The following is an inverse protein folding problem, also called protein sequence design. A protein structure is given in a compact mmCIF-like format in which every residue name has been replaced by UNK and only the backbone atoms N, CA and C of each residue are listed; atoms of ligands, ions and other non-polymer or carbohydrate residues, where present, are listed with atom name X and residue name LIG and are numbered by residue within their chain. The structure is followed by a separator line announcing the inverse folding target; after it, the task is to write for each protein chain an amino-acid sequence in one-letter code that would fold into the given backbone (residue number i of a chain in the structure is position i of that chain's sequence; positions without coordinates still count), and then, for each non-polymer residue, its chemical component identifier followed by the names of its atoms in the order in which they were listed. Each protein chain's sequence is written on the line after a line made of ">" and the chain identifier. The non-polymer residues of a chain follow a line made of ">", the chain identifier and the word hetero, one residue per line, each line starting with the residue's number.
data_IF_065194123818
#
_entry.id   IF_065194123818
#
_cell.length_a   1.000
_cell.length_b   1.000
_cell.length_c   1.000
_cell.angle_alpha   90.00
_cell.angle_beta   90.00
_cell.angle_gamma   90.00
#
_symmetry.space_group_name_H-M   'P 1'
#
loop_
_entity.id
_entity.type
_entity.pdbx_description
1 polymer ?
#
# COMPACT_ATOMS: atom_id res chain seq x y z
N UNK A 1 12.15 -2.63 -17.76
CA UNK A 1 11.89 -3.60 -18.23
C UNK A 1 13.09 -4.39 -18.39
N UNK A 2 13.58 -4.46 -19.54
CA UNK A 2 14.84 -5.23 -20.11
C UNK A 2 16.37 -5.55 -19.06
N UNK A 3 16.50 -4.08 -18.32
CA UNK A 3 17.57 -3.79 -17.23
C UNK A 3 17.11 -4.40 -16.37
N UNK A 4 15.67 -4.67 -16.09
CA UNK A 4 14.99 -5.66 -14.22
C UNK A 4 15.63 -7.14 -14.59
N UNK A 5 14.56 -7.72 -16.06
CA UNK A 5 14.90 -8.87 -16.29
C UNK A 5 16.29 -9.21 -16.16
N UNK A 6 17.55 -8.36 -16.71
CA UNK A 6 18.93 -8.92 -17.07
C UNK A 6 19.31 -9.09 -15.31
N UNK A 7 18.97 -8.08 -14.41
CA UNK A 7 19.37 -7.83 -13.19
C UNK A 7 18.58 -9.36 -12.39
N UNK A 8 17.53 -9.55 -12.59
CA UNK A 8 16.88 -11.10 -12.05
C UNK A 8 17.52 -12.36 -12.68
N UNK A 9 17.89 -12.14 -13.74
CA UNK A 9 18.69 -13.24 -14.32
C UNK A 9 19.88 -13.91 -13.64
N UNK A 10 21.09 -12.48 -13.85
CA UNK A 10 22.53 -12.31 -13.57
C UNK A 10 22.62 -11.95 -11.79
N UNK A 11 21.70 -11.29 -11.47
CA UNK A 11 22.17 -10.74 -10.33
C UNK A 11 21.25 -10.99 -9.12
N UNK A 12 21.14 -10.53 -7.77
CA UNK A 12 20.43 -10.66 -6.55
C UNK A 12 19.55 -10.29 -6.70
N UNK A 13 18.07 -10.94 -6.14
CA UNK A 13 16.81 -10.49 -6.29
C UNK A 13 16.12 -10.52 -7.30
N UNK A 14 14.69 -9.63 -6.97
CA UNK A 14 13.86 -9.23 -7.98
C UNK A 14 14.46 -7.76 -8.64
N UNK A 15 14.89 -7.96 -10.26
CA UNK A 15 15.77 -6.70 -10.38
C UNK A 15 14.54 -5.41 -11.09
N UNK A 16 13.67 -5.86 -10.54
CA UNK A 16 12.34 -4.95 -11.26
C UNK A 16 11.68 -3.67 -10.33
N UNK A 17 12.16 -4.35 -8.64
CA UNK A 17 11.87 -3.86 -7.39
C UNK A 17 13.37 -3.27 -7.02
N UNK A 18 14.00 -3.64 -7.09
CA UNK A 18 15.82 -2.44 -7.35
C UNK A 18 15.11 -1.75 -8.14
N UNK A 19 15.21 -1.33 -9.75
CA UNK A 19 14.82 -0.27 -11.02
C UNK A 19 13.68 0.49 -10.11
N UNK A 20 12.96 -0.16 -9.65
CA UNK A 20 12.18 0.90 -8.79
C UNK A 20 12.41 1.78 -7.29
N UNK A 21 13.33 0.80 -6.36
CA UNK A 21 13.79 1.36 -5.70
C UNK A 21 14.57 2.66 -6.02
N UNK A 22 15.66 2.08 -6.68
CA UNK A 22 16.78 3.41 -7.18
C UNK A 22 16.09 4.01 -7.85
N UNK A 23 14.81 4.25 -8.81
CA UNK A 23 13.97 5.30 -9.48
C UNK A 23 13.55 6.40 -7.85
N UNK A 24 13.05 5.94 -6.93
CA UNK A 24 12.05 6.42 -5.83
C UNK A 24 13.70 6.91 -4.87
N UNK A 25 14.67 6.90 -5.00
CA UNK A 25 15.57 7.11 -3.94
C UNK A 25 16.59 8.23 -4.80
N UNK A 26 16.69 8.15 -6.12
CA UNK A 26 17.39 9.41 -7.05
C UNK A 26 16.09 10.13 -7.05
N UNK A 27 15.13 10.55 -7.39
CA UNK A 27 14.17 11.71 -6.39
C UNK A 27 14.04 12.58 -5.01
N UNK A 28 14.62 11.47 -4.18
CA UNK A 28 14.68 12.07 -2.66
C UNK A 28 15.50 13.01 -2.68
N UNK A 29 16.49 13.71 -2.84
CA UNK A 29 17.43 15.06 -2.79
C UNK A 29 16.82 15.67 -3.29
N UNK A 30 15.92 15.54 -4.71
CA UNK A 30 14.92 16.90 -5.10
C UNK A 30 13.73 17.60 -4.31
N UNK A 31 13.56 16.31 -3.90
CA UNK A 31 12.38 16.42 -3.11
C UNK A 31 12.57 17.30 -1.92
N UNK A 32 14.06 16.62 -1.05
CA UNK A 32 14.33 17.59 0.16
C UNK A 32 14.18 18.78 -0.18
N UNK A 33 15.46 18.93 -1.03
CA UNK A 33 16.04 20.38 -1.64
C UNK A 33 14.36 21.27 -1.97
N UNK A 34 13.18 20.24 -2.49
CA UNK A 34 12.44 21.48 -2.76
C UNK A 34 11.78 22.05 -1.21
N UNK A 35 11.52 21.29 -0.61
CA UNK A 35 10.88 21.38 1.09
C UNK A 35 12.17 22.14 1.96
N UNK A 36 13.08 22.19 1.63
CA UNK A 36 13.84 23.25 2.09
C UNK A 36 13.78 24.64 1.84
N UNK A 37 13.71 24.98 0.42
CA UNK A 37 13.80 25.66 -0.38
C UNK A 37 12.06 26.36 -0.14
N UNK A 38 11.43 25.63 0.12
CA UNK A 38 10.01 26.11 0.27
C UNK A 38 9.79 26.62 1.52
N UNK A 39 10.06 26.11 2.70
CA UNK A 39 9.91 26.03 4.67
C UNK A 39 10.91 26.94 5.00
N UNK A 40 12.01 26.85 4.57
CA UNK A 40 13.29 27.19 5.33
C UNK A 40 13.90 28.56 4.66
N UNK A 41 14.02 28.65 3.16
CA UNK A 41 14.85 29.84 2.78
C UNK A 41 14.05 30.94 2.98
N UNK A 42 14.53 32.04 3.16
CA UNK A 42 13.40 33.13 3.46
C UNK A 42 12.67 33.27 4.56
N UNK A 43 12.99 32.56 5.23
CA UNK A 43 11.87 32.89 7.11
C UNK A 43 12.93 33.12 8.10
N UNK A 44 11.85 33.50 9.01
CA UNK A 44 12.53 34.26 10.33
C UNK A 44 13.00 32.41 10.59
N UNK A 45 14.71 32.57 11.68
CA UNK A 45 15.24 31.79 11.94
C UNK A 45 14.24 30.63 13.04
N UNK A 46 13.29 31.14 13.83
CA UNK A 46 12.27 30.67 14.67
C UNK A 46 11.38 29.48 14.14
N UNK A 47 10.84 30.25 12.74
CA UNK A 47 9.97 29.64 11.96
C UNK A 47 10.42 28.64 10.87
N UNK A 48 12.01 28.88 10.60
CA UNK A 48 12.78 28.15 9.80
C UNK A 48 13.01 26.56 10.69
N UNK A 49 13.79 26.96 11.41
CA UNK A 49 13.96 25.51 12.57
C UNK A 49 12.31 24.92 12.74
N UNK A 50 11.48 25.45 13.91
CA UNK A 50 10.22 25.17 13.81
C UNK A 50 10.06 23.90 12.28
N UNK A 51 9.39 24.40 11.33
CA UNK A 51 9.08 23.70 9.90
C UNK A 51 9.86 22.81 9.95
N UNK A 52 11.42 22.93 10.17
CA UNK A 52 12.30 21.46 9.58
C UNK A 52 11.80 20.42 10.59
N UNK A 53 11.90 20.59 11.84
CA UNK A 53 11.62 19.99 12.96
C UNK A 53 10.25 19.05 12.65
N UNK A 54 9.30 19.93 12.51
CA UNK A 54 7.84 19.32 11.85
C UNK A 54 7.66 18.40 10.96
N UNK A 55 8.74 18.64 9.49
CA UNK A 55 8.77 17.62 8.79
C UNK A 55 9.69 16.48 9.07
N UNK A 56 10.46 16.47 9.66
CA UNK A 56 11.15 15.64 9.82
C UNK A 56 10.43 14.54 10.85
N UNK A 57 9.63 15.17 11.86
CA UNK A 57 8.74 14.30 12.64
C UNK A 57 7.36 13.65 11.69
N UNK A 58 7.14 13.82 10.60
CA UNK A 58 6.09 13.50 10.04
C UNK A 58 6.62 12.35 9.12
N UNK A 59 7.80 12.53 8.36
CA UNK A 59 8.57 11.66 7.77
C UNK A 59 8.68 10.39 9.07
N UNK A 60 9.31 10.58 9.87
CA UNK A 60 9.67 9.45 11.03
C UNK A 60 8.42 8.62 11.20
N UNK A 61 7.07 9.51 11.69
CA UNK A 61 6.07 8.66 11.81
C UNK A 61 5.39 7.86 10.38
N UNK A 62 5.82 8.71 9.32
CA UNK A 62 5.35 8.12 7.79
C UNK A 62 6.14 7.19 8.00
N UNK A 63 7.33 6.77 8.30
CA UNK A 63 8.06 5.47 8.28
C UNK A 63 7.26 4.67 9.22
N UNK A 64 7.62 4.82 10.15
CA UNK A 64 7.03 4.17 11.40
C UNK A 64 5.60 3.32 11.46
N UNK A 65 5.11 4.38 10.76
CA UNK A 65 3.38 3.20 9.99
C UNK A 65 3.07 2.41 9.29
N UNK A 66 4.42 2.83 8.04
CA UNK A 66 4.46 2.08 6.77
C UNK A 66 5.43 0.64 7.48
N UNK A 67 6.16 0.50 8.45
CA UNK A 67 6.91 -0.22 9.57
C UNK A 67 5.63 -1.25 9.85
N UNK A 68 5.27 -0.60 10.46
CA UNK A 68 3.85 -1.48 11.56
C UNK A 68 2.89 -2.07 10.65
N UNK A 69 2.77 -1.33 9.27
CA UNK A 69 1.45 -1.99 8.33
C UNK A 69 1.93 -3.58 7.88
N UNK A 70 3.90 -3.15 7.31
CA UNK A 70 4.04 -4.44 6.50
C UNK A 70 4.88 -5.67 7.89
N UNK A 71 4.78 -4.71 9.05
CA UNK A 71 5.09 -6.35 9.73
C UNK A 71 3.97 -6.82 10.82
N UNK A 72 3.07 -5.41 10.45
CA UNK A 72 2.05 -6.64 11.45
C UNK A 72 1.51 -7.80 11.01
N UNK A 73 1.41 -8.99 11.49
CA UNK A 73 1.19 -10.47 10.86
C UNK A 73 0.02 -11.16 11.81
N UNK A 74 -1.21 -11.34 11.71
CA UNK A 74 -1.91 -12.49 12.66
C UNK A 74 -1.50 -13.83 12.34
N UNK A 75 -1.34 -13.98 13.27
CA UNK A 75 -0.75 -16.06 13.42
C UNK A 75 -2.13 -16.26 13.59
N UNK A 76 -2.46 -17.57 12.83
CA UNK A 76 -3.47 -18.55 13.32
C UNK A 76 -3.04 -20.00 13.64
N UNK A 77 -3.14 -20.49 14.97
CA UNK A 77 -2.36 -21.48 15.36
C UNK A 77 -3.11 -22.47 14.79
N UNK A 78 -2.35 -23.91 14.22
CA UNK A 78 -2.67 -24.87 13.16
C UNK A 78 -2.02 -26.17 14.11
N UNK A 79 -2.51 -27.31 14.36
CA UNK A 79 -1.94 -28.35 14.85
C UNK A 79 -2.12 -29.02 13.71
N UNK A 80 -1.18 -29.97 13.80
CA UNK A 80 -1.01 -31.39 12.98
C UNK A 80 -1.33 -32.39 13.75
N UNK A 81 -2.11 -33.39 12.79
CA UNK A 81 -2.31 -35.07 13.75
C UNK A 81 -0.80 -35.35 13.99
N UNK A 82 -0.81 -36.30 15.27
CA UNK A 82 0.64 -37.20 15.35
C UNK A 82 0.76 -38.27 14.48
N UNK A 83 1.60 -38.71 13.45
CA UNK A 83 1.58 -39.97 12.57
C UNK A 83 2.35 -40.48 13.44
N UNK A 84 1.88 -42.16 13.59
CA UNK A 84 2.88 -43.40 13.86
C UNK A 84 3.40 -43.70 12.58
N UNK A 85 4.86 -43.61 13.01
CA UNK A 85 6.10 -44.24 11.99
C UNK A 85 6.88 -45.17 12.87
N UNK A 86 6.72 -46.31 12.61
CA UNK A 86 7.42 -48.00 13.27
C UNK A 86 6.68 -47.59 14.81
N UNK A 87 7.42 -47.72 15.50
CA UNK A 87 7.58 -47.23 17.19
C UNK A 87 7.73 -46.06 17.69
N UNK A 88 7.76 -45.44 16.55
CA UNK A 88 8.17 -43.87 17.25
C UNK A 88 6.84 -43.02 16.99
N UNK A 89 6.32 -41.96 18.09
CA UNK A 89 5.83 -41.06 17.45
C UNK A 89 5.92 -39.84 16.67
N UNK A 90 6.12 -39.65 15.42
CA UNK A 90 6.28 -38.58 15.21
C UNK A 90 5.28 -37.46 14.73
N UNK A 91 5.53 -36.50 14.80
CA UNK A 91 4.41 -35.10 14.51
C UNK A 91 3.62 -34.39 15.78
N UNK A 92 3.22 -33.29 15.54
CA UNK A 92 2.36 -33.12 16.36
C UNK A 92 2.74 -31.68 17.33
N UNK A 93 3.62 -31.03 16.02
CA UNK A 93 3.84 -29.58 16.36
C UNK A 93 2.72 -28.83 15.59
N UNK A 94 2.83 -27.85 17.00
CA UNK A 94 2.01 -26.95 16.70
C UNK A 94 2.54 -25.67 15.62
N UNK A 95 1.98 -25.83 14.54
CA UNK A 95 2.86 -24.57 13.07
C UNK A 95 1.24 -23.27 13.31
N UNK A 96 2.19 -22.13 12.91
CA UNK A 96 0.76 -21.17 12.87
C UNK A 96 1.25 -20.63 11.33
N UNK A 97 -0.16 -19.88 10.55
CA UNK A 97 -0.11 -19.71 9.32
C UNK A 97 0.10 -18.00 9.98
N UNK A 98 1.03 -17.76 9.36
CA UNK A 98 1.13 -15.84 9.16
C UNK A 98 -0.22 -15.00 8.38
N UNK A 99 -0.78 -14.66 8.35
CA UNK A 99 -1.89 -13.56 7.89
C UNK A 99 -1.10 -12.38 7.76
N UNK A 100 -0.36 -11.96 6.67
CA UNK A 100 -0.03 -10.19 6.90
C UNK A 100 -0.99 -9.54 6.51
N UNK A 101 -0.96 -8.13 7.60
CA UNK A 101 -2.19 -7.37 7.41
C UNK A 101 -1.82 -6.55 5.66
N UNK A 102 -0.84 -6.53 5.47
CA UNK A 102 -0.59 -5.69 4.25
C UNK A 102 -0.25 -6.63 3.05
N UNK A 103 -1.63 -7.36 3.00
CA UNK A 103 -1.18 -8.70 1.91
C UNK A 103 -1.24 -7.75 0.46
N UNK A 104 -2.02 -7.11 0.16
CA UNK A 104 -1.64 -6.64 -0.78
C UNK A 104 -0.84 -6.10 -1.72
N UNK A 105 0.02 -5.40 -0.21
CA UNK A 105 1.17 -4.38 -0.84
C UNK A 105 1.23 -2.92 -1.02
N UNK A 106 1.85 -1.97 -2.24
CA UNK A 106 1.47 -1.50 -2.63
C UNK A 106 0.47 -1.54 -3.81
N UNK A 107 0.35 -2.72 -4.54
CA UNK A 107 -0.64 -2.73 -6.01
C UNK A 107 -1.75 -2.21 -5.45
N UNK A 108 -2.87 -1.90 -5.02
CA UNK A 108 -3.89 -1.13 -4.64
C UNK A 108 -3.70 -0.02 -4.82
N UNK A 109 -2.96 0.61 -4.18
CA UNK A 109 -2.38 1.85 -4.83
C UNK A 109 -2.16 2.24 -6.27
N UNK A 110 -1.26 2.01 -6.67
CA UNK A 110 -0.24 1.89 -8.32
C UNK A 110 -1.95 1.82 -9.05
N UNK A 111 -2.59 0.77 -9.11
CA UNK A 111 -3.98 0.63 -9.52
C UNK A 111 -4.99 1.61 -9.31
N UNK A 112 -5.33 2.04 -8.68
CA UNK A 112 -6.16 3.24 -8.01
C UNK A 112 -5.68 4.74 -9.03
N UNK A 113 -4.34 5.00 -8.84
CA UNK A 113 -3.56 6.00 -8.97
C UNK A 113 -3.80 5.85 -10.95
N UNK A 114 -3.26 4.78 -11.29
CA UNK A 114 -2.87 4.43 -12.80
C UNK A 114 -4.54 4.68 -13.26
N UNK A 115 -5.74 4.52 -13.03
CA UNK A 115 -7.42 4.55 -13.10
C UNK A 115 -8.02 6.12 -13.19
N UNK A 116 -7.29 6.75 -12.20
CA UNK A 116 -7.30 8.51 -11.90
C UNK A 116 -6.56 9.12 -13.04
N UNK A 117 -5.66 8.81 -13.49
CA UNK A 117 -4.51 9.55 -13.76
C UNK A 117 -4.94 9.10 -15.95
N UNK A 118 -5.56 7.69 -16.23
CA UNK A 118 -5.56 7.68 -17.29
C UNK A 118 -6.26 8.59 -18.14
N UNK A 119 -7.72 8.70 -17.89
CA UNK A 119 -8.40 9.88 -18.76
C UNK A 119 -8.14 11.33 -18.36
N UNK A 120 -6.76 11.59 -17.67
CA UNK A 120 -6.00 12.94 -17.90
C UNK A 120 -4.89 12.73 -18.86
N UNK A 121 -3.92 11.69 -19.12
CA UNK A 121 -3.37 10.98 -20.05
C UNK A 121 -3.84 11.18 -21.46
N UNK A 122 -5.28 10.68 -21.91
CA UNK A 122 -5.70 10.58 -22.91
C UNK A 122 -6.34 12.09 -23.25
N UNK A 123 -7.04 12.85 -22.62
CA UNK A 123 -7.22 14.42 -23.05
C UNK A 123 -6.04 14.63 -23.56
N UNK A 124 -4.64 14.57 -22.56
CA UNK A 124 -3.70 15.38 -22.84
C UNK A 124 -2.89 15.32 -24.36
N UNK A 125 -3.38 13.96 -24.47
CA UNK A 125 -2.75 13.01 -25.93
C UNK A 125 -3.66 13.71 -27.31
N UNK A 126 -4.85 14.28 -26.96
CA UNK A 126 -5.80 14.46 -27.53
C UNK A 126 -5.89 15.91 -27.94
N UNK A 127 -5.41 16.66 -26.71
CA UNK A 127 -4.60 18.34 -27.34
C UNK A 127 -5.83 19.12 -26.60
N UNK A 128 -7.18 18.48 -25.79
CA UNK A 128 -7.70 19.09 -25.25
C UNK A 128 -7.54 20.12 -24.18
N UNK A 129 -7.65 21.13 -24.83
CA UNK A 129 -7.56 22.57 -24.31
C UNK A 129 -8.68 23.02 -23.07
N UNK A 130 -9.45 21.94 -22.53
CA UNK A 130 -11.32 21.88 -22.31
C UNK A 130 -11.71 22.84 -21.32
N UNK A 131 -12.56 23.46 -21.94
CA UNK A 131 -13.30 24.56 -21.42
C UNK A 131 -14.83 24.01 -20.99
N UNK A 132 -15.28 23.78 -20.04
CA UNK A 132 -16.90 22.84 -20.08
C UNK A 132 -16.62 22.00 -18.61
N UNK A 133 -17.65 21.03 -18.78
CA UNK A 133 -17.81 20.14 -16.98
C UNK A 133 -16.57 18.94 -17.47
N UNK A 134 -16.36 18.84 -18.36
CA UNK A 134 -15.39 17.60 -18.89
C UNK A 134 -13.53 18.32 -17.94
N UNK A 135 -13.35 19.59 -18.46
CA UNK A 135 -12.27 20.42 -17.28
C UNK A 135 -12.61 20.31 -16.02
N UNK A 136 -13.72 20.37 -15.45
CA UNK A 136 -13.71 20.48 -14.28
C UNK A 136 -13.77 18.48 -13.56
N UNK A 137 -14.28 17.78 -14.05
CA UNK A 137 -13.88 16.48 -13.80
C UNK A 137 -12.65 16.12 -13.92
N UNK A 138 -11.55 16.66 -14.85
CA UNK A 138 -10.30 16.31 -15.28
C UNK A 138 -9.37 16.73 -13.94
N UNK A 139 -10.27 18.04 -13.41
CA UNK A 139 -9.59 18.58 -12.35
C UNK A 139 -9.52 17.88 -11.38
N UNK A 140 -10.99 17.65 -11.25
CA UNK A 140 -10.91 16.56 -9.53
C UNK A 140 -10.28 15.10 -9.83
N UNK A 141 -10.24 14.72 -10.96
CA UNK A 141 -9.21 13.63 -11.21
C UNK A 141 -7.91 13.82 -10.96
N UNK A 142 -7.64 15.12 -11.10
CA UNK A 142 -6.03 15.46 -10.78
C UNK A 142 -5.73 15.29 -9.09
N UNK A 143 -4.76 14.78 -8.59
CA UNK A 143 -4.13 14.55 -7.34
C UNK A 143 -3.56 15.75 -6.99
N UNK A 144 -3.08 17.14 -7.85
CA UNK A 144 -2.64 18.00 -7.39
C UNK A 144 -3.56 19.40 -7.26
N UNK A 145 -4.95 19.11 -7.32
CA UNK A 145 -6.02 19.76 -6.80
C UNK A 145 -6.35 19.38 -5.73
N UNK A 146 -6.69 18.14 -5.01
CA UNK A 146 -7.06 17.78 -3.97
C UNK A 146 -6.73 18.45 -2.44
N UNK A 147 -7.48 18.53 -1.91
CA UNK A 147 -7.47 19.20 -0.15
C UNK A 147 -6.85 21.14 -0.40
N UNK A 148 -7.03 20.95 -1.43
CA UNK A 148 -7.06 22.57 -1.23
C UNK A 148 -8.56 23.41 -1.02
N UNK A 149 -8.34 24.70 -0.03
CA UNK A 149 -9.20 25.14 0.47
C UNK A 149 -10.03 26.25 -0.27
N UNK A 150 -9.40 26.75 -1.39
CA UNK A 150 -9.71 27.32 -2.66
C UNK A 150 -10.89 26.53 -3.04
N UNK A 151 -10.77 25.74 -3.45
CA UNK A 151 -11.56 24.43 -4.15
C UNK A 151 -11.86 23.54 -3.42
N UNK A 152 -13.16 23.05 -2.47
CA UNK A 152 -13.50 21.69 -1.90
C UNK A 152 -14.31 20.65 -2.90
N UNK A 153 -14.45 21.45 -3.67
CA UNK A 153 -15.45 20.55 -4.45
C UNK A 153 -13.86 19.00 -5.50
N UNK A 154 -13.25 19.30 -5.81
CA UNK A 154 -11.70 18.59 -6.19
C UNK A 154 -11.51 17.08 -5.63
N UNK A 155 -11.95 17.46 -3.91
CA UNK A 155 -11.99 16.54 -3.17
C UNK A 155 -12.71 15.92 -2.93
N UNK A 156 -13.93 15.26 -3.92
CA UNK A 156 -14.29 14.60 -4.54
C UNK A 156 -13.71 13.37 -5.38
N UNK A 157 -12.28 13.60 -6.13
CA UNK A 157 -11.47 12.94 -6.26
C UNK A 157 -10.91 12.01 -5.40
N UNK A 158 -10.70 12.84 -4.39
CA UNK A 158 -9.89 11.68 -3.40
C UNK A 158 -10.54 10.80 -2.73
N UNK A 159 -12.20 10.85 -2.72
CA UNK A 159 -13.05 9.94 -2.26
C UNK A 159 -13.27 9.14 -2.99
N UNK A 160 -13.10 9.36 -4.33
CA UNK A 160 -12.99 8.25 -5.56
C UNK A 160 -11.82 7.63 -5.66
N UNK A 161 -11.01 8.02 -5.20
CA UNK A 161 -9.33 7.44 -5.15
C UNK A 161 -9.63 6.09 -3.98
N UNK A 162 -10.39 6.62 -2.39
CA UNK A 162 -10.06 5.93 -1.25
C UNK A 162 -10.76 4.62 -1.49
N UNK A 163 -12.43 4.46 -2.31
CA UNK A 163 -13.23 3.82 -2.57
C UNK A 163 -12.70 3.06 -3.78
N UNK A 164 -11.45 3.47 -5.11
CA UNK A 164 -10.45 2.71 -5.63
C UNK A 164 -9.30 1.59 -4.83
N UNK A 165 -8.88 2.30 -3.92
CA UNK A 165 -7.82 1.95 -3.05
C UNK A 165 -8.80 0.68 -2.10
N UNK A 166 -9.90 0.68 -1.60
CA UNK A 166 -10.46 -0.39 -1.11
C UNK A 166 -10.72 -1.71 -1.87
N UNK A 167 -11.49 -1.39 -3.39
CA UNK A 167 -12.02 -1.60 -4.29
C UNK A 167 -10.80 -2.93 -4.44
N UNK A 168 -9.71 -2.54 -4.61
CA UNK A 168 -8.82 -3.17 -4.95
C UNK A 168 -7.32 -3.97 -4.29
N UNK A 169 -8.23 -3.66 -3.32
CA UNK A 169 -7.27 -3.82 -2.02
C UNK A 169 -8.40 -5.52 -1.88
N UNK A 170 -9.09 -5.16 -1.92
CA UNK A 170 -10.45 -6.77 -1.71
C UNK A 170 -9.66 -7.44 -2.73
N UNK A 171 -10.18 -6.64 -4.19
CA UNK A 171 -9.98 -7.93 -5.79
C UNK A 171 -8.59 -8.65 -5.60
N UNK A 172 -7.43 -7.30 -5.65
CA UNK A 172 -5.90 -8.08 -5.42
C UNK A 172 -5.77 -9.09 -4.14
N UNK A 173 -6.59 -8.95 -3.02
CA UNK A 173 -6.44 -10.14 -2.32
C UNK A 173 -6.97 -11.23 -2.61
N UNK A 174 -8.21 -10.91 -2.99
CA UNK A 174 -9.31 -12.78 -3.62
C UNK A 174 -8.54 -13.36 -4.69
N UNK A 175 -7.83 -12.56 -5.34
CA UNK A 175 -6.60 -13.65 -6.55
C UNK A 175 -5.16 -14.15 -5.60
N UNK A 176 -4.86 -13.54 -4.67
CA UNK A 176 -3.68 -13.76 -4.74
C UNK A 176 -3.62 -15.09 -2.84
N UNK A 177 -4.34 -14.65 -2.18
CA UNK A 177 -4.64 -15.75 -1.07
C UNK A 177 -6.30 -16.36 -1.43
N UNK A 178 -6.04 -17.58 -2.00
CA UNK A 178 -7.13 -18.59 -1.94
C UNK A 178 -7.35 -19.68 -0.83
N UNK A 179 -8.54 -19.19 0.34
CA UNK A 179 -8.74 -19.54 1.46
C UNK A 179 -8.94 -21.53 0.79
N UNK A 180 -9.80 -21.47 0.00
CA UNK A 180 -9.99 -23.54 -0.17
C UNK A 180 -8.87 -23.98 -0.32
N UNK A 181 -8.23 -23.25 -1.06
CA UNK A 181 -6.66 -24.06 -1.45
C UNK A 181 -5.77 -24.37 0.09
N UNK A 182 -6.05 -22.96 0.70
CA UNK A 182 -4.93 -23.33 1.89
C UNK A 182 -5.73 -24.62 2.89
N UNK A 183 -7.24 -24.32 3.01
CA UNK A 183 -8.21 -25.25 3.83
C UNK A 183 -8.04 -26.74 3.42
N UNK A 184 -8.02 -26.82 1.79
CA UNK A 184 -7.62 -28.61 1.34
C UNK A 184 -6.28 -29.04 1.39
N UNK A 185 -4.88 -28.03 1.11
CA UNK A 185 -3.56 -28.00 1.56
C UNK A 185 -3.80 -28.80 3.11
N UNK A 186 -4.39 -27.94 4.29
CA UNK A 186 -4.09 -28.31 5.55
C UNK A 186 -5.06 -29.74 5.46
N UNK A 187 -5.89 -30.00 4.94
CA UNK A 187 -6.69 -31.28 5.29
C UNK A 187 -6.04 -32.50 5.02
N UNK A 188 -5.27 -32.10 3.33
CA UNK A 188 -4.43 -33.44 3.50
C UNK A 188 -3.16 -33.81 4.11
N UNK A 189 -2.57 -32.51 4.32
CA UNK A 189 -1.36 -32.67 5.61
C UNK A 189 -2.42 -33.10 7.08
N UNK A 190 -3.19 -33.50 7.33
CA UNK A 190 -3.95 -33.73 8.59
C UNK A 190 -3.63 -32.79 9.72
N UNK A 191 -3.88 -31.66 9.15
CA UNK A 191 -3.77 -29.75 9.67
C UNK A 191 -5.03 -29.70 10.27
N UNK A 192 -5.38 -29.04 11.49
CA UNK A 192 -6.68 -28.60 11.73
C UNK A 192 -6.31 -27.36 12.63
N UNK A 193 -7.31 -26.30 12.46
CA UNK A 193 -7.48 -24.69 13.64
C UNK A 193 -8.63 -25.93 14.46
N UNK A 194 -7.49 -25.30 15.85
CA UNK A 194 -8.26 -26.13 16.73
C UNK A 194 -10.15 -25.23 17.05
N UNK A 195 -10.74 -25.98 17.14
CA UNK A 195 -12.38 -25.52 17.35
C UNK A 195 -12.62 -25.55 16.16
N UNK A 196 -12.45 -25.62 14.98
CA UNK A 196 -12.79 -25.91 13.98
C UNK A 196 -13.02 -26.64 12.75
N UNK A 197 -14.24 -27.74 12.37
CA UNK A 197 -13.80 -28.71 11.23
C UNK A 197 -13.30 -28.60 10.27
N UNK A 198 -11.91 -29.64 9.73
CA UNK A 198 -11.36 -29.43 8.68
C UNK A 198 -12.13 -29.64 7.27
N UNK A 199 -11.69 -29.01 6.38
CA UNK A 199 -12.60 -28.81 4.80
C UNK A 199 -12.89 -27.16 4.95
N UNK A 200 -14.38 -27.70 4.32
CA UNK A 200 -15.43 -25.93 3.94
C UNK A 200 -15.49 -25.25 5.14
N UNK A 201 -15.65 -25.46 6.43
CA UNK A 201 -15.75 -24.63 7.70
C UNK A 201 -14.42 -23.89 7.64
N UNK A 202 -13.20 -24.22 7.99
CA UNK A 202 -11.85 -24.12 7.91
C UNK A 202 -11.87 -23.11 6.71
N UNK A 203 -11.93 -23.06 5.35
CA UNK A 203 -12.41 -22.10 4.35
C UNK A 203 -12.59 -20.77 4.47
N UNK A 204 -14.11 -20.85 5.20
CA UNK A 204 -15.05 -20.12 5.61
C UNK A 204 -14.45 -19.00 6.89
N UNK A 205 -13.99 -20.12 7.77
CA UNK A 205 -12.85 -19.12 8.57
C UNK A 205 -11.96 -18.21 8.23
N UNK A 206 -11.47 -19.25 7.29
CA UNK A 206 -9.92 -18.14 6.67
C UNK A 206 -10.01 -17.09 5.84
N UNK A 207 -11.36 -16.78 4.98
CA UNK A 207 -12.29 -15.97 4.54
C UNK A 207 -12.51 -14.79 5.51
N UNK A 208 -13.16 -15.07 6.39
CA UNK A 208 -14.27 -14.10 7.04
C UNK A 208 -12.87 -13.34 8.22
N UNK A 209 -11.75 -14.20 8.24
CA UNK A 209 -10.60 -13.54 9.02
C UNK A 209 -9.81 -12.91 7.63
N UNK A 210 -9.84 -13.07 7.00
CA UNK A 210 -9.09 -12.17 5.50
C UNK A 210 -9.67 -10.89 5.49
N UNK A 211 -11.02 -10.89 5.14
CA UNK A 211 -11.68 -9.96 5.22
C UNK A 211 -11.32 -8.81 6.44
N UNK A 212 -11.36 -9.41 7.57
CA UNK A 212 -11.12 -8.13 8.31
C UNK A 212 -9.70 -7.52 8.27
N UNK A 213 -9.00 -8.62 8.07
CA UNK A 213 -7.55 -7.74 7.64
C UNK A 213 -7.02 -7.15 6.66
N UNK A 214 -7.91 -7.51 5.58
CA UNK A 214 -7.95 -6.62 4.50
C UNK A 214 -8.73 -5.34 4.39
N UNK A 215 -9.77 -5.23 5.20
CA UNK A 215 -10.29 -3.99 5.85
C UNK A 215 -9.05 -2.84 6.45
N UNK A 216 -8.56 -3.55 7.51
CA UNK A 216 -7.58 -3.04 8.17
C UNK A 216 -6.12 -2.55 7.60
N UNK A 217 -5.67 -3.39 6.44
CA UNK A 217 -4.65 -2.95 5.52
C UNK A 217 -5.23 -1.76 4.37
N UNK A 218 -6.07 -2.06 4.56
CA UNK A 218 -7.00 -0.72 3.37
C UNK A 218 -7.09 0.12 3.84
N UNK A 219 -7.37 0.94 5.43
CA UNK A 219 -7.94 1.94 6.00
C UNK A 219 -6.06 2.53 6.48
N UNK A 220 -5.00 1.66 6.51
CA UNK A 220 -3.52 2.00 6.70
C UNK A 220 -3.15 2.30 5.45
N UNK A 221 -3.28 1.74 4.46
CA UNK A 221 -2.60 1.99 2.85
C UNK A 221 -3.27 3.58 2.96
N UNK A 222 -4.50 3.32 3.26
CA UNK A 222 -5.11 5.14 2.81
C UNK A 222 -4.79 5.83 3.67
N UNK A 223 -4.49 5.97 4.55
CA UNK A 223 -4.04 6.71 5.29
C UNK A 223 -2.62 7.32 5.21
N UNK A 224 -2.34 6.43 4.64
CA UNK A 224 -0.13 6.64 4.41
C UNK A 224 -0.26 7.36 3.18
N UNK A 225 -1.66 6.75 2.07
CA UNK A 225 -1.28 7.47 0.81
C UNK A 225 -1.92 9.11 0.66
N UNK A 226 -3.44 9.33 1.66
CA UNK A 226 -4.03 10.47 2.02
C UNK A 226 -2.98 11.45 2.29
N UNK A 227 -2.26 11.04 3.34
CA UNK A 227 -1.35 12.27 4.04
C UNK A 227 -0.28 12.91 2.94
N UNK A 228 0.22 12.88 2.16
CA UNK A 228 1.17 13.79 1.29
C UNK A 228 -0.13 14.42 0.48
N UNK A 229 -1.19 13.90 0.23
CA UNK A 229 -2.11 14.98 -0.59
C UNK A 229 -2.94 15.81 0.12
N UNK A 230 -2.34 15.65 1.33
CA UNK A 230 -3.44 16.49 2.66
C UNK A 230 -2.32 17.68 2.59
N UNK A 231 -1.09 17.13 2.95
CA UNK A 231 -0.07 18.27 3.05
C UNK A 231 0.42 18.99 1.74
N UNK A 232 0.18 18.72 1.00
CA UNK A 232 0.21 19.35 -0.42
C UNK A 232 -1.12 20.29 -0.64
N UNK A 233 -2.26 20.23 -0.30
CA UNK A 233 -3.42 21.11 -0.45
C UNK A 233 -3.13 21.86 0.94
N UNK A 234 -3.12 21.79 1.78
CA UNK A 234 -3.25 22.41 3.06
C UNK A 234 -1.95 23.75 2.98
N UNK A 235 -0.77 23.01 2.84
CA UNK A 235 0.56 23.71 3.17
C UNK A 235 1.18 24.13 1.99
N UNK A 236 0.41 23.76 1.21
CA UNK A 236 0.94 24.09 -0.66
C UNK A 236 2.89 23.59 -0.24
N UNK A 237 2.91 22.22 -0.06
CA UNK A 237 4.09 21.77 0.56
C UNK A 237 4.15 20.80 -1.22
N UNK A 238 5.20 21.05 -2.12
CA UNK A 238 5.36 20.14 -2.81
C UNK A 238 5.53 18.83 -2.90
N UNK A 239 5.70 17.98 -1.53
CA UNK A 239 5.89 17.04 -0.77
C UNK A 239 5.52 15.62 -2.28
N UNK A 240 6.72 15.45 -3.08
CA UNK A 240 6.60 13.91 -3.76
C UNK A 240 6.90 12.66 -2.91
N UNK A 241 7.22 13.06 -1.59
CA UNK A 241 7.04 11.99 -0.88
C UNK A 241 5.95 11.19 -0.77
N UNK A 242 5.30 10.67 -1.52
CA UNK A 242 4.21 9.88 -2.00
C UNK A 242 4.31 9.03 -0.61
N UNK A 243 3.18 8.10 0.10
CA UNK A 243 3.17 7.56 1.01
C UNK A 243 3.46 6.08 0.33
N UNK A 244 3.07 6.16 -1.14
CA UNK A 244 3.30 4.79 -2.13
C UNK A 244 4.76 5.03 -2.30
N UNK A 245 5.68 6.05 -2.41
CA UNK A 245 7.39 5.93 -2.56
C UNK A 245 7.71 4.73 -0.94
N UNK A 246 7.59 5.24 0.50
CA UNK A 246 7.66 4.73 1.29
C UNK A 246 7.41 3.41 1.78
N UNK A 247 5.91 2.88 1.03
CA UNK A 247 5.64 1.64 0.99
C UNK A 247 6.25 0.50 0.02
N UNK A 248 6.91 0.84 -1.09
CA UNK A 248 7.67 0.35 -1.67
C UNK A 248 9.34 0.16 -1.40
N UNK A 249 9.95 1.42 -0.29
CA UNK A 249 11.31 1.75 0.21
C UNK A 249 11.10 0.36 1.51
N UNK A 250 10.30 -0.08 1.99
CA UNK A 250 9.62 -0.98 3.23
C UNK A 250 9.61 -2.04 2.75
#
# INVERSE_FOLDING_TARGET
>A
MWVGERITEKGIGNGISIVLVINIISRLPQDLSNLFEQFVFGKAPATAILAVVIIFAIIIAMVVLVIILNDGVRKIPVQYAKKMQGRKMVGGQTSNIPLKVNTSGVIPIIFAQSIMQFPIIICSFIGYNGTGVWAEILKGLNSGYWCKPSQPIYSLGLLLYIVLIVFFAYFYTSITFNPLMIADNMKKQGGFIPGIRPGKPTSDYLNKILNYIVFIGAIGLIIVSVIPYFFNGVFGASVSFGGTSLIIIV
#
